data_IF_352549554462
#
_entry.id   IF_352549554462
#
_cell.length_a   1.000
_cell.length_b   1.000
_cell.length_c   1.000
_cell.angle_alpha   90.00
_cell.angle_beta   90.00
_cell.angle_gamma   90.00
#
_symmetry.space_group_name_H-M   'P 1'
#
loop_
_entity.id
_entity.type
_entity.pdbx_description
1 polymer ?
#
# COMPACT_ATOMS: atom_id res chain seq x y z
N UNK A 1 -32.58 -0.46 -17.09
CA UNK A 1 -31.05 0.28 -16.69
C UNK A 1 -31.83 1.34 -15.48
N UNK A 2 -32.36 2.11 -15.78
CA UNK A 2 -32.96 3.09 -14.76
C UNK A 2 -33.49 2.72 -13.23
N UNK A 3 -33.59 1.44 -12.97
CA UNK A 3 -34.09 0.89 -11.69
C UNK A 3 -33.01 1.21 -10.70
N UNK A 4 -31.76 0.09 -11.27
CA UNK A 4 -30.61 -0.31 -10.68
C UNK A 4 -29.45 0.74 -9.75
N UNK A 5 -29.68 1.84 -10.87
CA UNK A 5 -28.90 3.43 -10.88
C UNK A 5 -29.79 3.94 -9.48
N UNK A 6 -31.14 3.90 -9.05
CA UNK A 6 -31.96 4.29 -7.95
C UNK A 6 -31.68 3.49 -6.62
N UNK A 7 -31.67 2.25 -6.55
CA UNK A 7 -31.01 1.20 -5.51
C UNK A 7 -29.67 1.84 -4.87
N UNK A 8 -28.89 1.66 -6.23
CA UNK A 8 -27.10 1.96 -5.72
C UNK A 8 -27.38 3.79 -5.17
N UNK A 9 -28.09 4.21 -5.16
CA UNK A 9 -28.46 6.12 -4.58
C UNK A 9 -28.54 6.05 -3.18
N UNK A 10 -29.93 4.92 -2.88
CA UNK A 10 -30.72 4.68 -2.00
C UNK A 10 -29.29 4.09 -0.68
N UNK A 11 -28.79 3.17 -1.00
CA UNK A 11 -28.00 2.48 -0.53
C UNK A 11 -26.86 3.30 -0.12
N UNK A 12 -25.74 3.99 -0.84
CA UNK A 12 -25.25 4.92 -0.62
C UNK A 12 -25.46 6.30 0.46
N UNK A 13 -26.72 6.70 0.25
CA UNK A 13 -27.20 7.66 1.57
C UNK A 13 -27.57 6.81 2.86
N UNK A 14 -27.96 5.74 2.84
CA UNK A 14 -28.05 5.22 4.57
C UNK A 14 -26.93 4.71 5.06
N UNK A 15 -25.80 4.46 4.16
CA UNK A 15 -24.11 4.34 4.87
C UNK A 15 -23.53 5.50 5.67
N UNK A 16 -23.97 6.58 5.38
CA UNK A 16 -23.34 7.97 5.73
C UNK A 16 -24.21 8.42 7.07
N UNK A 17 -24.24 7.42 8.05
CA UNK A 17 -25.25 8.16 8.85
C UNK A 17 -24.78 7.58 10.40
N UNK A 18 -23.34 6.88 10.05
CA UNK A 18 -22.42 6.45 11.52
C UNK A 18 -21.06 6.93 11.65
N UNK A 19 -20.80 8.36 11.48
CA UNK A 19 -19.43 8.80 11.63
C UNK A 19 -19.46 8.96 13.48
N UNK A 20 -19.96 8.40 14.03
CA UNK A 20 -19.56 9.12 15.98
C UNK A 20 -19.09 9.83 15.82
N UNK A 21 -19.34 10.97 16.22
CA UNK A 21 -18.20 12.24 16.74
C UNK A 21 -18.01 12.06 18.46
N UNK A 22 -16.56 11.43 17.76
CA UNK A 22 -15.50 11.72 19.32
C UNK A 22 -15.43 12.71 19.82
N UNK A 23 -16.12 13.32 20.72
CA UNK A 23 -15.86 15.08 21.40
C UNK A 23 -14.97 14.75 22.34
N UNK A 24 -13.40 15.60 21.91
CA UNK A 24 -12.65 16.21 22.63
C UNK A 24 -12.91 17.12 23.42
N UNK A 25 -12.86 16.68 25.03
CA UNK A 25 -12.95 17.78 25.69
C UNK A 25 -12.26 18.64 25.66
N UNK A 26 -12.46 20.25 25.64
CA UNK A 26 -11.24 21.23 25.56
C UNK A 26 -11.23 20.76 27.01
N UNK A 27 -9.81 21.05 27.67
CA UNK A 27 -9.00 21.40 28.84
C UNK A 27 -8.39 22.92 28.81
N UNK A 28 -9.06 23.80 29.80
CA UNK A 28 -8.64 25.00 29.57
C UNK A 28 -7.06 24.87 31.37
N UNK A 29 -6.10 25.94 30.59
CA UNK A 29 -4.71 25.89 30.93
C UNK A 29 -5.29 27.30 31.46
N UNK A 30 -5.38 28.25 32.67
CA UNK A 30 -4.68 29.43 32.66
C UNK A 30 -3.10 29.18 33.31
N UNK A 31 -2.37 30.10 33.14
CA UNK A 31 -1.04 30.40 33.56
C UNK A 31 -0.43 31.61 32.81
N UNK A 32 -0.28 32.82 33.06
CA UNK A 32 0.47 33.92 32.76
C UNK A 32 1.76 33.89 33.30
N UNK A 33 2.61 34.64 32.54
CA UNK A 33 4.20 34.37 33.24
C UNK A 33 5.04 34.28 32.25
N UNK A 34 5.16 36.15 32.09
CA UNK A 34 6.38 37.07 31.43
C UNK A 34 7.00 36.89 30.44
N UNK A 35 7.13 37.99 29.66
CA UNK A 35 8.08 38.02 28.97
C UNK A 35 9.57 38.59 28.74
N UNK A 36 9.89 38.12 27.69
CA UNK A 36 12.01 38.39 27.29
C UNK A 36 11.76 39.22 26.26
N UNK A 37 12.33 40.29 25.57
CA UNK A 37 12.28 40.71 24.25
C UNK A 37 13.61 41.00 23.76
N UNK A 38 14.24 40.13 22.94
CA UNK A 38 15.03 39.70 21.96
C UNK A 38 15.27 39.05 20.79
N UNK A 39 14.97 39.36 19.78
CA UNK A 39 15.26 38.64 18.58
C UNK A 39 14.09 39.06 17.42
N UNK A 40 14.06 39.96 17.23
CA UNK A 40 13.12 40.06 16.11
C UNK A 40 13.82 40.22 14.77
N UNK A 41 13.96 39.23 14.16
CA UNK A 41 14.46 39.13 12.92
C UNK A 41 13.54 38.95 11.66
N UNK A 42 13.31 39.70 11.04
CA UNK A 42 12.69 39.87 10.00
C UNK A 42 11.87 38.96 10.01
N UNK A 43 10.44 39.54 10.34
CA UNK A 43 9.08 38.68 10.12
C UNK A 43 8.31 39.52 8.91
N UNK A 44 8.31 39.75 8.02
CA UNK A 44 7.66 40.65 7.11
C UNK A 44 6.23 39.78 6.77
N UNK A 45 5.17 40.51 7.23
CA UNK A 45 4.11 40.40 7.05
C UNK A 45 3.78 40.28 5.34
N UNK A 46 3.68 38.67 4.97
CA UNK A 46 2.90 38.46 3.72
C UNK A 46 2.17 37.56 3.64
N UNK A 47 0.62 37.46 2.94
CA UNK A 47 -0.44 36.38 3.65
C UNK A 47 -0.40 34.73 3.09
N UNK A 48 0.13 34.06 4.07
CA UNK A 48 -0.27 32.95 3.67
C UNK A 48 1.38 31.95 2.73
N UNK A 49 2.29 32.38 3.46
CA UNK A 49 3.78 31.61 2.68
C UNK A 49 3.91 30.46 4.07
N UNK A 50 2.98 29.60 3.61
CA UNK A 50 2.79 27.99 4.01
C UNK A 50 4.20 27.23 3.24
N UNK A 51 5.14 27.06 4.58
CA UNK A 51 6.31 26.16 4.33
C UNK A 51 5.98 25.40 3.87
N UNK A 52 7.86 24.78 3.11
CA UNK A 52 7.69 23.56 2.21
C UNK A 52 7.42 22.46 3.55
N UNK A 53 8.13 22.44 4.97
CA UNK A 53 7.93 21.35 5.71
C UNK A 53 6.33 21.66 6.25
N UNK A 54 5.51 22.82 6.01
CA UNK A 54 4.06 22.34 6.72
C UNK A 54 3.48 21.79 5.40
N UNK A 55 3.52 21.89 4.52
CA UNK A 55 2.85 21.19 3.34
C UNK A 55 3.50 19.62 2.84
N UNK A 56 4.55 19.21 3.43
CA UNK A 56 4.94 18.30 3.65
C UNK A 56 4.10 17.43 4.74
N UNK A 57 3.80 17.79 5.91
CA UNK A 57 3.40 17.28 6.96
C UNK A 57 1.46 16.99 6.22
N UNK A 58 1.48 17.81 5.96
CA UNK A 58 -0.09 17.82 5.15
C UNK A 58 -0.34 16.65 4.22
N UNK A 59 0.38 16.55 3.42
CA UNK A 59 1.07 15.58 2.18
C UNK A 59 1.11 13.49 3.45
N UNK A 60 1.69 14.06 4.77
CA UNK A 60 1.95 12.72 5.30
C UNK A 60 0.68 12.79 6.11
N UNK A 61 -0.35 13.50 6.55
CA UNK A 61 -1.00 13.07 7.09
C UNK A 61 -2.68 12.65 6.38
N UNK A 62 -2.47 13.38 5.01
CA UNK A 62 -2.93 12.90 4.08
C UNK A 62 -2.41 11.37 3.65
N UNK A 63 -1.65 10.76 3.32
CA UNK A 63 -1.96 9.36 3.03
C UNK A 63 -1.59 9.05 4.51
N UNK A 64 -1.62 8.83 5.55
CA UNK A 64 -1.86 8.64 6.83
C UNK A 64 -3.45 8.12 6.81
N UNK A 65 -4.30 9.21 7.12
CA UNK A 65 -5.66 8.84 6.93
C UNK A 65 -5.78 8.45 5.81
N UNK A 66 -5.69 8.64 4.50
CA UNK A 66 -6.42 7.70 3.14
C UNK A 66 -5.58 6.22 3.25
N UNK A 67 -4.35 5.62 4.15
CA UNK A 67 -4.38 4.55 4.33
C UNK A 67 -5.08 3.58 5.28
N UNK A 68 -5.84 4.80 6.21
CA UNK A 68 -6.25 4.02 7.21
C UNK A 68 -7.69 3.47 6.76
N UNK A 69 -8.47 4.57 5.72
CA UNK A 69 -9.61 4.52 5.09
C UNK A 69 -9.43 3.02 4.02
N UNK A 70 -8.60 2.65 3.84
CA UNK A 70 -8.45 1.13 2.41
C UNK A 70 -8.83 0.27 3.65
N UNK A 71 -8.30 0.02 4.85
CA UNK A 71 -8.27 -0.99 5.50
C UNK A 71 -9.89 -1.00 5.94
N UNK A 72 -10.57 0.25 6.08
CA UNK A 72 -12.41 -0.31 6.19
C UNK A 72 -13.12 -0.98 5.43
N UNK A 73 -12.07 -0.46 4.13
CA UNK A 73 -13.23 -1.11 2.81
C UNK A 73 -12.91 -2.38 2.89
N UNK A 74 -11.69 -3.54 3.10
CA UNK A 74 -11.34 -4.30 3.14
C UNK A 74 -11.87 -5.09 3.76
N UNK A 75 -12.40 -4.73 5.20
CA UNK A 75 -12.91 -5.13 6.79
C UNK A 75 -14.18 -5.28 6.08
N UNK A 76 -15.29 -4.07 5.83
CA UNK A 76 -16.59 -4.05 5.04
C UNK A 76 -16.83 -5.33 4.18
N UNK A 77 -15.94 -5.38 2.79
CA UNK A 77 -15.78 -6.47 1.83
C UNK A 77 -15.36 -7.64 2.16
N UNK A 78 -14.66 -8.22 3.17
CA UNK A 78 -14.72 -9.41 3.83
C UNK A 78 -16.06 -9.84 4.99
N UNK A 79 -16.22 -8.54 5.37
CA UNK A 79 -17.30 -8.83 6.29
C UNK A 79 -18.72 -9.19 5.60
N UNK A 80 -19.01 -8.71 4.90
CA UNK A 80 -20.02 -8.73 3.16
C UNK A 80 -20.16 -9.96 2.76
N UNK A 81 -18.78 -10.40 2.55
CA UNK A 81 -18.84 -11.85 1.91
C UNK A 81 -19.16 -13.27 2.78
N UNK A 82 -18.52 -12.90 4.20
CA UNK A 82 -18.62 -14.03 5.59
C UNK A 82 -19.86 -13.28 6.11
N UNK A 83 -20.69 -12.68 5.94
CA UNK A 83 -22.28 -12.34 6.15
C UNK A 83 -22.91 -13.28 5.36
N UNK A 84 -23.23 -12.95 3.82
CA UNK A 84 -23.87 -13.58 2.50
C UNK A 84 -23.54 -15.07 2.65
N UNK A 85 -22.14 -15.67 3.36
CA UNK A 85 -21.58 -17.00 3.39
C UNK A 85 -22.70 -17.43 4.28
N UNK A 86 -23.46 -17.06 5.35
CA UNK A 86 -23.98 -17.95 6.91
C UNK A 86 -25.65 -17.86 6.15
N UNK A 87 -26.65 -17.20 5.41
CA UNK A 87 -28.04 -17.73 5.53
C UNK A 87 -27.75 -18.51 4.06
N UNK A 88 -26.53 -18.24 2.77
CA UNK A 88 -26.88 -19.52 2.03
C UNK A 88 -26.60 -20.66 1.87
N UNK A 89 -26.43 -21.04 3.47
CA UNK A 89 -26.45 -22.50 3.81
C UNK A 89 -27.49 -22.77 3.79
N UNK A 90 -28.84 -22.18 3.51
CA UNK A 90 -30.18 -22.99 4.25
C UNK A 90 -31.25 -22.88 3.09
N UNK A 91 -30.84 -22.09 1.93
CA UNK A 91 -31.93 -22.37 0.88
C UNK A 91 -31.27 -22.07 -0.44
N UNK A 92 -31.61 -23.18 -1.36
CA UNK A 92 -31.71 -23.90 -2.89
C UNK A 92 -30.51 -23.52 -3.57
N UNK A 93 -30.99 -24.51 -4.73
CA UNK A 93 -30.26 -25.17 -5.51
C UNK A 93 -29.90 -24.76 -6.62
N UNK A 94 -30.43 -23.32 -7.21
CA UNK A 94 -30.19 -22.62 -8.43
C UNK A 94 -29.10 -21.54 -7.80
N UNK A 95 -28.20 -21.96 -8.45
CA UNK A 95 -26.54 -20.57 -8.21
C UNK A 95 -26.81 -19.21 -8.78
N UNK A 96 -27.39 -18.79 -7.77
CA UNK A 96 -28.11 -17.12 -7.42
C UNK A 96 -26.97 -16.70 -6.81
N UNK A 97 -26.28 -15.94 -7.27
CA UNK A 97 -25.24 -14.85 -6.89
C UNK A 97 -26.10 -14.15 -5.82
N UNK A 98 -25.48 -14.80 -4.40
CA UNK A 98 -25.61 -13.74 -3.39
C UNK A 98 -25.67 -12.28 -3.36
N UNK A 99 -26.07 -11.26 -3.82
CA UNK A 99 -25.65 -9.41 -3.95
C UNK A 99 -24.66 -9.68 -2.57
N UNK A 100 -24.42 -9.87 -1.85
CA UNK A 100 -23.80 -9.85 -0.22
C UNK A 100 -22.17 -10.14 -1.12
N UNK A 101 -22.10 -11.51 -2.09
CA UNK A 101 -20.70 -12.03 -2.64
C UNK A 101 -20.12 -10.48 -3.40
N UNK A 102 -21.05 -9.94 -4.60
CA UNK A 102 -20.97 -9.09 -5.31
C UNK A 102 -20.70 -7.51 -5.14
N UNK A 103 -21.53 -7.58 -3.80
CA UNK A 103 -21.07 -6.28 -2.92
C UNK A 103 -19.60 -6.12 -2.60
N UNK A 104 -19.73 -7.70 -1.63
CA UNK A 104 -18.11 -7.84 -0.90
C UNK A 104 -17.40 -7.50 -1.97
N UNK A 105 -16.99 -8.54 -2.61
CA UNK A 105 -15.62 -8.33 -3.67
C UNK A 105 -15.71 -6.78 -4.52
N UNK A 106 -16.93 -6.43 -4.82
CA UNK A 106 -16.26 -4.83 -4.94
C UNK A 106 -15.69 -4.06 -4.07
N UNK A 107 -16.39 -4.10 -2.98
CA UNK A 107 -15.57 -3.14 -1.87
C UNK A 107 -14.34 -3.51 -1.37
N UNK A 108 -13.98 -5.09 -1.91
CA UNK A 108 -12.70 -5.54 -1.63
C UNK A 108 -11.53 -4.62 -2.99
N UNK A 109 -11.85 -5.11 -4.02
CA UNK A 109 -11.44 -4.50 -5.54
C UNK A 109 -11.37 -2.58 -4.99
N UNK A 110 -11.93 -1.70 -4.12
CA UNK A 110 -11.94 -0.87 -4.07
C UNK A 110 -10.77 -0.84 -3.17
N UNK A 111 -11.43 -1.15 -2.11
CA UNK A 111 -9.86 -0.95 -0.60
C UNK A 111 -8.23 -1.40 -1.29
N UNK A 112 -8.02 -2.28 -2.16
CA UNK A 112 -7.25 -2.58 -2.54
C UNK A 112 -6.54 -1.78 -3.69
N UNK A 113 -7.49 -1.31 -4.50
CA UNK A 113 -7.06 0.10 -5.52
C UNK A 113 -6.25 1.30 -4.24
N UNK A 114 -7.46 1.53 -3.40
CA UNK A 114 -6.91 2.63 -2.34
C UNK A 114 -5.41 2.41 -1.75
N UNK A 115 -5.24 1.28 -1.22
CA UNK A 115 -4.14 0.36 -0.59
C UNK A 115 -2.92 0.67 -1.98
N UNK A 116 -3.07 0.36 -2.53
CA UNK A 116 -2.13 0.59 -4.00
C UNK A 116 -1.78 2.30 -4.34
N UNK A 117 -2.99 3.29 -4.22
CA UNK A 117 -2.57 4.39 -4.25
C UNK A 117 -1.78 5.41 -3.27
N UNK A 118 -2.55 4.94 -2.14
CA UNK A 118 -1.70 5.32 -0.80
C UNK A 118 -0.58 4.79 -0.09
N UNK A 119 0.53 3.62 -1.11
CA UNK A 119 1.13 3.37 -0.48
C UNK A 119 2.63 4.37 -0.07
N UNK A 120 3.50 3.87 1.14
CA UNK A 120 4.27 4.60 1.83
C UNK A 120 5.08 4.88 0.86
N UNK A 121 5.86 4.09 -0.25
CA UNK A 121 6.50 4.60 -1.05
C UNK A 121 6.11 5.43 -1.84
N UNK A 122 4.59 5.73 -2.56
CA UNK A 122 4.30 7.07 -3.09
C UNK A 122 4.64 8.56 -2.18
N UNK A 123 4.06 8.29 -1.10
CA UNK A 123 4.10 9.48 0.24
C UNK A 123 5.59 10.10 -0.50
N UNK A 124 6.94 9.13 0.05
CA UNK A 124 8.32 9.35 -0.39
C UNK A 124 8.59 10.22 -1.66
N UNK A 125 8.24 9.33 -2.55
CA UNK A 125 8.14 10.15 -4.00
C UNK A 125 7.46 11.26 -4.01
N UNK A 126 6.55 11.74 -3.49
CA UNK A 126 5.90 12.83 -3.56
C UNK A 126 6.73 13.88 -2.86
N UNK A 127 7.09 13.45 -1.88
CA UNK A 127 7.78 14.57 -0.75
C UNK A 127 8.93 14.39 -1.66
N UNK A 128 9.65 13.65 -1.71
CA UNK A 128 11.13 13.35 -2.83
C UNK A 128 11.13 14.75 -4.13
N UNK A 129 9.49 14.46 -4.54
CA UNK A 129 9.12 15.57 -6.14
C UNK A 129 8.87 17.18 -5.02
N UNK A 130 8.73 17.58 -4.24
CA UNK A 130 8.57 18.53 -3.70
C UNK A 130 9.18 18.97 -3.10
N UNK A 131 10.22 18.10 -2.17
CA UNK A 131 11.86 18.41 -2.18
C UNK A 131 12.44 18.91 -3.11
N UNK A 132 13.05 18.43 -4.50
CA UNK A 132 13.58 18.85 -5.77
C UNK A 132 13.07 19.65 -6.35
N UNK A 133 11.35 19.65 -6.51
CA UNK A 133 11.06 21.01 -7.70
C UNK A 133 9.96 21.79 -6.89
N UNK A 134 9.83 21.31 -5.78
CA UNK A 134 8.95 22.73 -4.54
C UNK A 134 7.52 22.77 -5.13
N UNK A 135 7.35 21.51 -6.34
CA UNK A 135 5.76 21.23 -7.00
C UNK A 135 5.15 20.10 -6.34
N UNK A 136 3.88 20.14 -6.24
CA UNK A 136 3.33 19.04 -6.05
C UNK A 136 2.19 18.03 -7.34
N UNK A 137 2.24 16.83 -7.31
CA UNK A 137 1.30 16.49 -8.49
C UNK A 137 0.01 16.55 -8.10
N UNK A 138 -0.90 17.34 -9.08
CA UNK A 138 -2.05 18.02 -9.47
C UNK A 138 -3.46 16.76 -8.81
N UNK A 139 -3.05 15.70 -8.59
CA UNK A 139 -3.98 14.82 -7.81
C UNK A 139 -3.60 14.89 -6.44
N UNK A 140 -2.82 15.06 -5.60
CA UNK A 140 -2.22 15.38 -4.49
C UNK A 140 -2.51 16.98 -3.79
N UNK A 141 -2.37 17.89 -4.70
CA UNK A 141 -2.34 19.24 -4.72
C UNK A 141 -4.31 19.26 -4.88
N UNK A 142 -5.25 18.60 -5.50
CA UNK A 142 -6.10 18.71 -5.41
C UNK A 142 -6.86 18.52 -4.62
N UNK A 143 -6.27 17.13 -3.38
CA UNK A 143 -6.84 16.63 -2.31
C UNK A 143 -6.48 17.22 -0.76
N UNK A 144 -5.03 18.23 -1.12
CA UNK A 144 -4.59 18.95 0.16
C UNK A 144 -5.61 20.02 0.31
N UNK A 145 -5.77 20.50 -0.95
CA UNK A 145 -7.22 21.66 -0.88
C UNK A 145 -8.58 21.66 -0.39
N UNK A 146 -8.36 20.22 -0.15
CA UNK A 146 -10.01 20.08 0.18
C UNK A 146 -9.56 19.57 2.16
N UNK A 147 -10.14 18.37 2.96
CA UNK A 147 -10.01 18.00 3.86
C UNK A 147 -8.65 17.71 4.25
N UNK A 148 -7.80 18.87 3.95
CA UNK A 148 -5.99 18.32 4.60
C UNK A 148 -4.97 19.54 4.04
N UNK A 149 -5.64 21.03 4.36
CA UNK A 149 -4.94 22.60 3.97
C UNK A 149 -3.65 22.20 5.10
N UNK A 150 -2.60 22.65 4.42
CA UNK A 150 -2.23 22.84 5.24
C UNK A 150 -1.91 24.01 6.30
N UNK A 151 -1.46 22.94 7.42
CA UNK A 151 -1.56 23.86 8.75
C UNK A 151 0.12 24.74 9.25
N UNK A 152 0.46 25.26 9.81
CA UNK A 152 1.44 26.10 10.31
C UNK A 152 1.95 25.18 11.45
N UNK A 153 3.14 23.80 11.34
CA UNK A 153 3.29 23.05 12.25
C UNK A 153 4.20 23.72 13.15
N UNK A 154 4.25 23.05 14.40
CA UNK A 154 5.60 24.01 15.49
C UNK A 154 6.74 23.75 14.98
N UNK A 155 7.47 24.38 15.68
CA UNK A 155 8.88 23.92 15.43
C UNK A 155 9.34 22.67 15.87
N UNK A 156 8.42 22.07 16.75
CA UNK A 156 9.20 20.93 17.58
C UNK A 156 8.14 19.72 16.69
N UNK A 157 7.33 20.03 15.58
CA UNK A 157 6.72 18.86 15.13
C UNK A 157 7.84 18.27 14.15
N UNK A 158 8.16 16.83 14.16
CA UNK A 158 8.55 16.40 13.05
C UNK A 158 8.74 16.80 11.48
N UNK A 159 9.87 17.12 10.71
CA UNK A 159 9.62 17.40 9.17
C UNK A 159 10.02 16.25 8.68
N UNK A 160 8.59 16.06 7.63
CA UNK A 160 9.13 14.92 7.27
C UNK A 160 10.22 14.84 6.03
N UNK A 161 10.30 16.31 5.57
CA UNK A 161 11.59 15.94 4.29
C UNK A 161 12.93 15.70 4.59
N UNK A 162 13.51 16.36 5.77
CA UNK A 162 14.37 15.63 6.66
C UNK A 162 14.63 14.09 7.11
N UNK A 163 13.45 13.13 6.62
CA UNK A 163 13.96 11.71 6.39
C UNK A 163 14.71 11.28 5.54
N UNK A 164 15.56 10.05 5.82
CA UNK A 164 16.35 9.51 5.07
C UNK A 164 15.81 9.22 3.85
N UNK A 165 16.31 9.53 2.66
CA UNK A 165 15.93 9.21 1.20
C UNK A 165 15.10 10.38 0.37
N UNK A 166 14.43 11.14 1.17
CA UNK A 166 13.91 12.48 0.98
C UNK A 166 14.62 13.72 -0.04
N UNK A 167 15.82 13.78 0.57
CA UNK A 167 16.77 14.89 0.35
C UNK A 167 17.00 14.36 -1.28
N UNK A 168 17.23 15.21 -2.10
CA UNK A 168 17.79 15.10 -3.48
C UNK A 168 19.54 14.56 -3.12
N UNK A 169 19.65 13.46 -3.75
CA UNK A 169 21.12 13.31 -3.28
C UNK A 169 22.34 14.14 -3.87
N UNK A 170 22.02 14.93 -4.79
CA UNK A 170 23.05 16.04 -5.39
C UNK A 170 23.75 17.47 -4.64
N UNK A 171 24.18 16.88 -3.60
CA UNK A 171 25.26 16.77 -2.24
C UNK A 171 25.95 16.57 -2.75
N UNK A 172 26.65 16.32 -3.99
CA UNK A 172 27.49 15.87 -4.71
C UNK A 172 28.70 15.79 -3.63
N UNK A 173 28.99 14.63 -3.26
CA UNK A 173 30.34 14.61 -2.75
C UNK A 173 31.57 14.57 -3.73
N UNK A 174 32.00 15.25 -3.62
CA UNK A 174 33.49 15.07 -4.16
C UNK A 174 33.80 13.52 -4.33
N UNK A 175 33.28 12.60 -4.99
CA UNK A 175 34.11 11.29 -5.39
C UNK A 175 35.00 10.94 -5.94
N UNK A 176 36.18 10.32 -6.13
CA UNK A 176 36.65 9.94 -7.29
C UNK A 176 35.71 8.91 -8.09
N UNK A 177 36.48 8.92 -9.67
CA UNK A 177 36.06 7.64 -10.23
C UNK A 177 35.72 6.54 -9.89
N UNK A 178 36.89 5.98 -8.80
CA UNK A 178 37.43 4.52 -8.16
C UNK A 178 36.21 4.72 -7.27
N UNK A 179 35.94 5.59 -6.49
CA UNK A 179 34.71 5.11 -4.88
C UNK A 179 33.76 4.92 -5.59
N UNK A 180 32.90 6.02 -6.78
CA UNK A 180 31.71 5.55 -7.98
C UNK A 180 31.17 4.45 -7.61
N UNK A 181 32.99 4.02 -9.25
CA UNK A 181 32.63 2.53 -9.23
C UNK A 181 32.19 1.48 -7.78
N UNK A 182 33.30 1.71 -7.31
CA UNK A 182 32.91 0.57 -5.67
C UNK A 182 31.60 0.95 -5.25
N UNK A 183 30.91 2.34 -5.33
CA UNK A 183 29.75 2.70 -4.77
C UNK A 183 29.03 2.08 -5.56
N UNK A 184 28.65 2.08 -7.46
CA UNK A 184 28.14 1.03 -7.61
C UNK A 184 28.03 -0.43 -7.99
N UNK A 185 29.70 -0.94 -7.77
CA UNK A 185 29.11 -2.28 -7.15
C UNK A 185 28.71 -2.66 -6.45
N UNK A 186 28.67 -1.87 -4.99
CA UNK A 186 27.90 -1.97 -3.75
C UNK A 186 26.83 -2.02 -4.16
N UNK A 187 25.84 -0.83 -4.70
CA UNK A 187 24.45 -0.69 -4.65
C UNK A 187 23.87 -2.04 -5.56
N UNK A 188 24.78 -2.55 -6.88
CA UNK A 188 24.10 -3.68 -7.78
C UNK A 188 24.28 -5.13 -6.40
N UNK A 189 25.28 -5.10 -5.77
CA UNK A 189 24.59 -6.03 -5.20
C UNK A 189 23.54 -6.14 -3.98
N UNK A 190 23.37 -4.89 -3.46
CA UNK A 190 22.52 -4.47 -2.87
C UNK A 190 21.30 -4.56 -3.53
N UNK A 191 20.75 -4.32 -4.66
CA UNK A 191 19.95 -4.74 -5.62
C UNK A 191 19.40 -5.85 -6.08
N UNK A 192 20.58 -6.98 -6.27
CA UNK A 192 20.52 -8.50 -6.75
C UNK A 192 19.74 -9.03 -5.17
N UNK A 193 20.44 -8.83 -4.09
CA UNK A 193 19.46 -9.03 -2.55
C UNK A 193 18.40 -8.72 -2.68
N UNK A 194 17.71 -7.38 -2.78
CA UNK A 194 16.41 -6.91 -2.54
C UNK A 194 15.87 -7.82 -4.01
N UNK A 195 16.30 -7.67 -5.09
CA UNK A 195 15.63 -8.50 -6.19
C UNK A 195 14.67 -10.17 -5.58
N UNK A 196 15.94 -10.47 -5.14
CA UNK A 196 15.62 -12.05 -4.71
C UNK A 196 14.46 -11.82 -3.32
N UNK A 197 14.75 -11.03 -2.24
CA UNK A 197 14.35 -11.52 -0.99
C UNK A 197 12.55 -10.56 -1.65
N UNK A 198 12.60 -9.79 -2.47
CA UNK A 198 11.12 -9.48 -2.83
C UNK A 198 10.50 -10.56 -3.48
N UNK A 199 11.20 -11.08 -4.67
CA UNK A 199 11.10 -12.19 -5.24
C UNK A 199 10.21 -13.70 -3.88
N UNK A 200 11.08 -13.74 -3.06
CA UNK A 200 10.58 -14.86 -2.23
C UNK A 200 9.38 -13.92 -1.68
N UNK A 201 9.69 -12.88 -1.16
CA UNK A 201 8.09 -12.23 -0.17
C UNK A 201 6.83 -12.40 -1.47
N UNK A 202 6.95 -11.68 -2.55
CA UNK A 202 5.76 -12.50 -3.37
C UNK A 202 5.76 -13.57 -3.84
N UNK A 203 7.00 -15.00 -3.96
CA UNK A 203 6.13 -15.75 -3.60
C UNK A 203 5.79 -16.70 -2.57
N UNK A 204 6.47 -16.15 -1.27
CA UNK A 204 5.33 -16.66 -0.07
C UNK A 204 3.83 -16.23 0.34
N UNK A 205 3.43 -14.55 -0.14
CA UNK A 205 2.92 -14.13 0.09
C UNK A 205 1.44 -14.78 -1.07
N UNK A 206 1.67 -15.31 -2.42
CA UNK A 206 1.18 -16.50 -3.15
C UNK A 206 0.68 -17.63 -3.02
N UNK A 207 1.58 -18.20 -2.21
CA UNK A 207 1.40 -19.48 -1.81
C UNK A 207 0.30 -19.38 -0.19
N UNK A 208 0.78 -18.17 0.46
CA UNK A 208 -0.37 -18.28 1.67
C UNK A 208 -1.48 -17.40 0.67
N UNK A 209 -1.78 -17.33 -0.11
CA UNK A 209 -3.10 -16.85 -1.06
C UNK A 209 -4.03 -17.80 -1.51
N UNK A 210 -2.57 -19.05 -2.24
CA UNK A 210 -3.12 -20.48 -2.59
C UNK A 210 -3.60 -21.00 -1.36
N UNK A 211 -3.08 -21.14 -0.70
CA UNK A 211 -3.46 -21.87 0.80
C UNK A 211 -4.28 -21.71 1.73
N UNK A 212 -4.50 -20.43 1.54
CA UNK A 212 -6.04 -19.89 2.29
C UNK A 212 -7.12 -20.55 1.37
N UNK A 213 -7.31 -20.18 0.41
CA UNK A 213 -8.36 -20.87 -0.94
C UNK A 213 -8.02 -22.04 -0.78
N UNK A 214 -7.34 -22.91 -1.11
CA UNK A 214 -7.65 -24.61 -0.25
C UNK A 214 -8.22 -24.15 1.08
N UNK A 215 -7.99 -24.08 1.99
CA UNK A 215 -8.84 -24.12 3.16
C UNK A 215 -10.14 -23.68 3.46
N UNK A 216 -10.18 -22.41 2.67
CA UNK A 216 -11.49 -22.48 2.50
C UNK A 216 -12.43 -22.75 1.65
N UNK A 217 -11.88 -23.76 0.57
CA UNK A 217 -12.42 -24.41 -0.42
C UNK A 217 -12.79 -25.91 0.15
N UNK A 218 -11.71 -26.58 0.82
CA UNK A 218 -12.12 -27.67 1.84
C UNK A 218 -13.27 -27.16 2.72
N UNK A 219 -13.05 -25.83 3.37
CA UNK A 219 -14.54 -26.24 3.99
C UNK A 219 -15.86 -26.24 3.69
N UNK A 220 -15.54 -25.69 2.47
CA UNK A 220 -16.98 -25.84 1.60
C UNK A 220 -17.33 -26.83 0.69
N UNK A 221 -16.73 -27.80 0.40
CA UNK A 221 -16.63 -29.14 -0.10
C UNK A 221 -16.98 -29.79 0.94
N UNK A 222 -15.94 -30.05 2.47
CA UNK A 222 -16.63 -30.55 3.27
C UNK A 222 -18.02 -30.54 4.17
N UNK A 223 -18.67 -29.25 3.98
CA UNK A 223 -20.15 -28.79 4.70
C UNK A 223 -20.96 -29.43 3.28
N UNK A 224 -20.87 -28.99 2.15
CA UNK A 224 -21.95 -29.93 1.13
C UNK A 224 -21.60 -31.54 1.17
N UNK A 225 -20.84 -32.18 1.76
CA UNK A 225 -21.25 -33.98 1.74
C UNK A 225 -21.99 -34.30 3.12
N UNK A 226 -22.86 -33.07 3.79
CA UNK A 226 -23.95 -34.02 4.79
C UNK A 226 -25.05 -33.82 4.34
N UNK A 227 -25.49 -33.42 3.18
CA UNK A 227 -26.60 -32.84 3.04
C UNK A 227 -27.37 -33.66 1.47
N UNK A 228 -26.19 -34.23 0.79
CA UNK A 228 -26.85 -34.68 -0.48
C UNK A 228 -27.53 -34.00 -1.76
N UNK A 229 -26.93 -32.37 -1.75
CA UNK A 229 -27.06 -31.92 -2.97
C UNK A 229 -25.99 -32.20 -3.82
N UNK A 230 -26.62 -32.53 -4.84
CA UNK A 230 -25.51 -32.46 -6.61
C UNK A 230 -25.15 -31.03 -6.45
N UNK A 231 -23.48 -30.27 -6.27
CA UNK A 231 -22.98 -29.60 -6.81
C UNK A 231 -22.28 -29.98 -8.65
N UNK A 232 -22.92 -29.09 -9.24
CA UNK A 232 -22.22 -29.07 -10.95
C UNK A 232 -20.65 -29.26 -10.48
N UNK A 233 -19.94 -30.23 -10.93
CA UNK A 233 -18.64 -30.10 -11.09
C UNK A 233 -17.63 -29.12 -11.56
N UNK A 234 -18.06 -28.80 -12.95
CA UNK A 234 -17.61 -27.71 -13.49
C UNK A 234 -17.33 -26.61 -12.68
N UNK A 235 -18.20 -25.78 -11.99
CA UNK A 235 -18.20 -25.12 -11.65
C UNK A 235 -16.68 -24.91 -10.85
N UNK A 236 -16.96 -26.17 -9.41
CA UNK A 236 -15.84 -26.09 -8.80
C UNK A 236 -14.40 -26.45 -9.27
N UNK A 237 -14.50 -27.20 -10.70
CA UNK A 237 -13.33 -27.57 -11.09
C UNK A 237 -12.73 -25.93 -12.00
N UNK A 238 -13.35 -25.13 -12.04
CA UNK A 238 -12.90 -24.16 -12.91
C UNK A 238 -12.36 -22.65 -11.77
N UNK A 239 -13.07 -22.47 -10.26
CA UNK A 239 -12.57 -22.00 -9.00
C UNK A 239 -11.68 -22.41 -8.57
N UNK A 240 -11.37 -24.08 -8.38
CA UNK A 240 -10.47 -24.67 -7.39
C UNK A 240 -9.14 -24.83 -8.53
N UNK A 241 -9.22 -24.51 -10.15
CA UNK A 241 -8.21 -24.91 -11.28
C UNK A 241 -7.23 -23.35 -10.82
N UNK A 242 -8.21 -22.18 -11.16
CA UNK A 242 -8.06 -21.13 -11.06
C UNK A 242 -7.40 -20.28 -9.84
N UNK A 243 -8.18 -20.63 -9.18
CA UNK A 243 -8.10 -19.65 -7.68
C UNK A 243 -7.07 -20.54 -6.30
N UNK A 244 -6.87 -21.69 -6.87
CA UNK A 244 -6.25 -23.03 -5.94
C UNK A 244 -4.69 -23.18 -6.21
N UNK A 245 -5.06 -23.72 -7.64
CA UNK A 245 -4.16 -24.65 -8.45
C UNK A 245 -2.79 -23.66 -8.75
N UNK A 246 -3.50 -22.38 -9.62
CA UNK A 246 -2.57 -21.57 -10.55
C UNK A 246 -1.53 -20.56 -9.32
N UNK A 247 -2.22 -19.85 -8.53
CA UNK A 247 -1.73 -19.44 -7.73
C UNK A 247 -0.22 -19.96 -6.45
N UNK A 248 -0.30 -21.44 -6.37
CA UNK A 248 0.29 -22.46 -5.73
C UNK A 248 1.43 -22.71 -6.56
N UNK A 249 1.01 -22.73 -8.10
CA UNK A 249 2.51 -23.28 -8.76
C UNK A 249 2.94 -21.58 -9.00
N UNK A 250 2.21 -21.19 -9.35
CA UNK A 250 3.02 -20.07 -9.61
C UNK A 250 4.10 -19.47 -8.28
N UNK A 251 3.61 -19.41 -6.86
CA UNK A 251 4.11 -19.43 -5.39
C UNK A 251 5.50 -20.51 -5.85
N UNK A 252 5.21 -21.66 -6.02
CA UNK A 252 6.62 -22.85 -5.70
C UNK A 252 7.69 -22.47 -6.86
N UNK A 253 7.17 -22.00 -7.91
CA UNK A 253 8.57 -22.04 -9.55
C UNK A 253 9.24 -20.48 -9.00
N UNK A 254 8.28 -19.25 -8.39
CA UNK A 254 9.00 -18.38 -7.54
C UNK A 254 9.98 -18.68 -6.73
N UNK A 255 9.42 -19.44 -5.81
CA UNK A 255 10.58 -19.76 -4.68
C UNK A 255 11.44 -20.76 -5.15
N UNK A 256 11.11 -21.44 -5.60
CA UNK A 256 12.43 -22.28 -6.33
C UNK A 256 13.56 -21.88 -7.44
N UNK A 257 13.08 -20.75 -7.96
CA UNK A 257 13.66 -19.65 -9.25
C UNK A 257 14.49 -18.77 -8.29
N UNK A 258 14.12 -18.26 -7.10
CA UNK A 258 14.54 -17.51 -6.41
C UNK A 258 15.14 -17.88 -4.83
N UNK A 259 15.66 -19.12 -4.81
CA UNK A 259 16.28 -19.79 -3.31
C UNK A 259 17.38 -18.64 -3.04
N UNK A 260 17.80 -19.03 -1.79
CA UNK A 260 18.92 -18.45 -1.12
C UNK A 260 20.09 -19.27 -1.63
N UNK A 261 20.27 -20.14 -1.91
CA UNK A 261 20.93 -21.28 -2.98
C UNK A 261 21.56 -20.29 -4.07
N UNK A 262 20.63 -19.91 -4.68
CA UNK A 262 20.84 -19.39 -5.92
C UNK A 262 21.18 -18.13 -5.84
N UNK A 263 20.77 -17.10 -5.04
CA UNK A 263 20.97 -15.87 -4.95
C UNK A 263 22.22 -16.11 -4.27
N UNK A 264 22.79 -16.85 -3.42
CA UNK A 264 24.24 -16.79 -3.13
C UNK A 264 25.46 -17.13 -4.48
N UNK A 265 24.88 -17.87 -4.75
CA UNK A 265 25.84 -18.22 -6.31
C UNK A 265 25.17 -17.07 -7.53
N UNK A 266 24.56 -16.18 -7.41
CA UNK A 266 24.91 -15.22 -8.37
C UNK A 266 25.91 -13.84 -7.52
N UNK A 267 25.84 -13.99 -6.19
CA UNK A 267 26.57 -12.99 -5.79
C UNK A 267 28.16 -13.19 -5.91
N UNK A 268 28.35 -14.61 -5.10
CA UNK A 268 29.59 -15.21 -5.16
C UNK A 268 30.25 -14.97 -6.81
N UNK A 269 29.15 -15.01 -8.12
CA UNK A 269 29.55 -14.78 -9.40
C UNK A 269 29.96 -13.62 -9.60
N UNK A 270 29.01 -12.72 -9.02
CA UNK A 270 29.52 -10.86 -9.48
C UNK A 270 30.91 -10.38 -8.89
N UNK A 271 31.09 -11.02 -6.86
CA UNK A 271 31.80 -10.77 -6.68
C UNK A 271 33.22 -11.27 -7.83
N UNK A 272 33.39 -12.26 -7.79
CA UNK A 272 34.55 -12.47 -8.80
C UNK A 272 34.46 -12.11 -10.24
N UNK A 273 33.67 -10.46 -10.35
CA UNK A 273 34.63 -9.68 -11.73
C UNK A 273 33.16 -10.46 -12.74
N UNK A 274 32.87 -11.46 -12.93
CA UNK A 274 31.89 -11.83 -13.97
C UNK A 274 30.48 -10.66 -14.06
N UNK A 275 29.78 -10.90 -15.29
CA UNK A 275 29.27 -9.44 -15.40
C UNK A 275 27.54 -10.42 -14.75
N UNK A 276 26.51 -9.54 -14.48
CA UNK A 276 25.08 -10.44 -14.00
C UNK A 276 24.71 -10.81 -15.13
N UNK A 277 24.45 -12.05 -14.88
CA UNK A 277 23.31 -12.47 -16.21
C UNK A 277 22.06 -12.01 -16.21
N UNK A 278 22.14 -11.74 -18.08
CA UNK A 278 21.19 -11.10 -18.78
C UNK A 278 19.44 -11.56 -18.04
N UNK A 279 19.19 -12.41 -17.56
CA UNK A 279 18.25 -12.43 -17.11
C UNK A 279 17.60 -11.87 -15.97
N UNK A 280 18.46 -11.47 -15.22
CA UNK A 280 18.83 -10.56 -13.86
C UNK A 280 18.78 -9.45 -14.28
N UNK A 281 19.71 -8.95 -14.90
CA UNK A 281 19.78 -7.89 -15.69
C UNK A 281 18.65 -6.84 -16.01
N UNK A 282 17.83 -8.02 -16.86
CA UNK A 282 16.36 -7.56 -17.37
C UNK A 282 15.33 -7.53 -15.91
N UNK A 283 15.67 -8.05 -15.07
CA UNK A 283 14.47 -8.16 -13.81
C UNK A 283 14.98 -7.01 -12.63
N UNK A 284 16.14 -6.96 -12.73
CA UNK A 284 16.43 -5.72 -11.54
C UNK A 284 15.66 -4.01 -12.39
N UNK A 285 15.04 -3.28 -11.33
CA UNK A 285 14.25 -2.54 -11.94
C UNK A 285 14.89 -1.69 -11.28
N UNK A 286 14.41 0.00 -11.60
CA UNK A 286 15.41 1.20 -10.99
C UNK A 286 14.79 1.23 -9.54
N UNK A 287 13.60 0.61 -8.70
CA UNK A 287 13.70 0.61 -7.38
C UNK A 287 13.88 -0.54 -6.85
N UNK A 288 15.47 -1.23 -7.33
CA UNK A 288 16.01 -2.26 -6.59
C UNK A 288 17.37 -1.32 -6.60
N UNK A 289 17.84 -0.82 -7.27
CA UNK A 289 18.55 0.05 -7.16
C UNK A 289 18.90 1.65 -6.23
N UNK A 290 17.94 1.65 -5.67
CA UNK A 290 17.60 2.82 -4.55
C UNK A 290 18.33 2.45 -3.42
N UNK A 291 18.81 3.31 -2.26
CA UNK A 291 19.16 2.84 -1.34
C UNK A 291 18.21 2.94 -0.38
N UNK A 292 18.02 1.99 0.69
CA UNK A 292 17.06 1.67 1.56
C UNK A 292 17.14 2.57 2.86
N UNK A 293 15.35 3.15 2.78
CA UNK A 293 14.99 4.46 3.31
C UNK A 293 14.32 4.07 4.50
#
# INVERSE_FOLDING_TARGET
MSFFIRLFYTALLLGAGLCTSGGVRAQTLPGAGVATPAARAATSLAPNNLTRADTARAIRKLFKSRRGGGIGWLSFGTAGILASTLPALQTTSAGVWTPGVLAGSAFLIIGLNKRIQFRPGRERQVLRELAATGHLPTSVARRLRGSFVPVHGAATDYDPLSAPGIRPANVALNLTPAQIAEAAHADTLRAINRLFARRRKGGRAWNYLGLSGVLALTRILTSASSEGTSVDGGGIAILTGAFVVAPVVIGVVNLTAYSETHEAEVESSYRSGNPLPKKIRQRIKKKDLQPYD
#
